data_IF_558520712857
#
_entry.id   IF_558520712857
#
_cell.length_a   1.000
_cell.length_b   1.000
_cell.length_c   1.000
_cell.angle_alpha   90.00
_cell.angle_beta   90.00
_cell.angle_gamma   90.00
#
_symmetry.space_group_name_H-M   'P 1'
#
loop_
_entity.id
_entity.type
_entity.pdbx_description
1 polymer ?
#
# COMPACT_ATOMS: atom_id res chain seq x y z
N UNK A 1 -36.88 -18.01 10.60
CA UNK A 1 -36.48 -16.89 11.29
C UNK A 1 -35.19 -15.86 10.61
N UNK A 2 -36.11 -14.95 9.93
CA UNK A 2 -35.59 -13.55 9.20
C UNK A 2 -35.10 -12.58 10.26
N UNK A 3 -33.33 -12.40 9.50
CA UNK A 3 -32.85 -11.63 10.44
C UNK A 3 -32.57 -10.18 9.60
N UNK A 4 -32.81 -9.13 10.13
CA UNK A 4 -32.67 -7.99 9.34
C UNK A 4 -31.20 -7.44 9.58
N UNK A 5 -30.81 -7.18 8.70
CA UNK A 5 -29.41 -6.36 8.72
C UNK A 5 -29.66 -5.12 8.91
N UNK A 6 -29.68 -3.83 9.95
CA UNK A 6 -29.35 -2.93 10.47
C UNK A 6 -27.98 -2.22 9.54
N UNK A 7 -28.34 -1.63 9.19
CA UNK A 7 -27.36 -0.58 7.54
C UNK A 7 -27.31 0.28 8.54
N UNK A 8 -26.53 0.53 9.50
CA UNK A 8 -25.88 2.51 9.49
C UNK A 8 -25.74 2.95 8.50
N UNK A 9 -26.62 3.86 8.08
CA UNK A 9 -26.10 4.95 7.06
C UNK A 9 -25.28 6.01 7.89
N UNK A 10 -24.10 5.82 7.52
CA UNK A 10 -22.96 6.94 8.02
C UNK A 10 -23.35 8.13 7.35
N UNK A 11 -24.11 9.45 8.02
CA UNK A 11 -24.44 10.40 7.34
C UNK A 11 -22.76 11.34 6.98
N UNK A 12 -22.80 11.72 5.59
CA UNK A 12 -22.23 12.21 5.09
C UNK A 12 -22.64 14.19 5.45
N UNK A 13 -22.10 14.99 5.67
CA UNK A 13 -22.40 16.09 6.00
C UNK A 13 -21.87 16.91 4.88
N UNK A 14 -22.98 17.46 4.77
CA UNK A 14 -23.01 18.92 3.29
C UNK A 14 -22.88 19.74 4.02
N UNK A 15 -21.27 20.54 3.80
CA UNK A 15 -21.17 21.86 3.76
C UNK A 15 -22.50 22.72 2.84
N UNK A 16 -22.98 23.23 3.44
CA UNK A 16 -23.64 24.13 2.69
C UNK A 16 -23.16 25.81 3.44
N UNK A 17 -22.20 26.45 2.23
CA UNK A 17 -21.93 27.81 2.06
C UNK A 17 -22.75 28.79 2.53
N UNK A 18 -23.54 29.15 3.50
CA UNK A 18 -24.35 30.23 3.17
C UNK A 18 -23.85 31.83 2.99
N UNK A 19 -24.31 32.20 1.92
CA UNK A 19 -23.50 33.48 1.56
C UNK A 19 -24.77 34.60 1.69
N UNK A 20 -24.80 35.47 2.87
CA UNK A 20 -25.27 36.22 2.87
C UNK A 20 -24.99 37.55 2.02
N UNK A 21 -26.03 37.95 0.96
CA UNK A 21 -26.06 39.36 0.69
C UNK A 21 -27.07 40.01 1.26
N UNK A 22 -26.70 40.97 1.75
CA UNK A 22 -27.43 42.56 1.77
C UNK A 22 -26.20 43.62 0.84
N UNK A 23 -26.98 44.39 0.50
CA UNK A 23 -26.50 45.31 -0.54
C UNK A 23 -27.46 45.72 -1.40
N UNK A 24 -28.42 46.66 -1.52
CA UNK A 24 -29.31 47.42 -2.95
C UNK A 24 -28.54 48.48 -3.52
N UNK A 25 -28.02 48.21 -4.26
CA UNK A 25 -27.26 49.52 -5.63
C UNK A 25 -27.82 49.42 -6.54
N UNK A 26 -28.87 50.43 -7.33
CA UNK A 26 -29.07 49.78 -8.23
C UNK A 26 -28.33 51.15 -9.35
N UNK A 27 -26.65 50.30 -9.77
CA UNK A 27 -26.70 49.85 -11.11
C UNK A 27 -26.38 48.79 -11.65
N UNK A 28 -26.97 49.65 -13.18
CA UNK A 28 -27.14 48.43 -14.18
C UNK A 28 -25.98 47.56 -15.23
N UNK A 29 -24.85 47.31 -14.29
CA UNK A 29 -23.97 46.43 -14.52
C UNK A 29 -24.46 45.12 -15.29
N UNK A 30 -23.85 44.17 -16.78
CA UNK A 30 -24.47 43.41 -17.16
C UNK A 30 -24.43 42.26 -15.87
N UNK A 31 -25.19 41.55 -15.47
CA UNK A 31 -25.25 40.46 -14.67
C UNK A 31 -23.98 39.98 -14.94
N UNK A 32 -22.88 39.09 -13.96
CA UNK A 32 -21.53 38.67 -14.51
C UNK A 32 -21.97 37.33 -14.98
N UNK A 33 -21.66 37.10 -16.45
CA UNK A 33 -22.24 36.35 -17.50
C UNK A 33 -21.51 34.71 -16.91
N UNK A 34 -22.72 34.44 -16.43
CA UNK A 34 -22.60 32.94 -16.04
C UNK A 34 -21.53 32.14 -16.39
N UNK A 35 -20.08 31.62 -15.45
CA UNK A 35 -19.09 30.99 -16.39
C UNK A 35 -19.38 29.28 -16.10
N UNK A 36 -18.68 28.20 -16.98
CA UNK A 36 -19.37 27.09 -16.81
C UNK A 36 -18.33 26.35 -15.74
N UNK A 37 -18.39 25.62 -14.47
CA UNK A 37 -18.11 25.38 -13.12
C UNK A 37 -18.06 23.54 -13.79
N UNK A 38 -17.43 22.72 -13.48
CA UNK A 38 -17.07 21.36 -13.21
C UNK A 38 -17.44 21.26 -12.01
N UNK A 39 -18.37 20.27 -11.76
CA UNK A 39 -19.25 19.59 -10.53
C UNK A 39 -18.80 17.87 -11.01
N UNK A 40 -18.33 17.69 -9.50
CA UNK A 40 -17.81 16.22 -9.46
C UNK A 40 -18.77 15.31 -8.09
N UNK A 41 -19.23 14.36 -8.31
CA UNK A 41 -20.41 13.99 -6.98
C UNK A 41 -19.65 13.92 -5.92
N UNK A 42 -18.45 13.15 -6.34
CA UNK A 42 -17.37 12.99 -5.13
C UNK A 42 -16.25 13.15 -4.85
N UNK A 43 -15.18 13.61 -4.18
CA UNK A 43 -13.61 14.08 -4.46
C UNK A 43 -12.99 12.09 -4.30
N UNK A 44 -13.85 11.43 -3.62
CA UNK A 44 -13.45 10.24 -3.12
C UNK A 44 -14.50 9.13 -3.97
N UNK A 45 -13.96 8.06 -4.37
CA UNK A 45 -14.61 6.82 -4.69
C UNK A 45 -14.13 5.52 -4.37
N UNK A 46 -15.45 4.36 -4.19
CA UNK A 46 -14.85 3.45 -4.75
C UNK A 46 -14.19 2.81 -5.91
N UNK A 47 -13.76 1.81 -6.04
CA UNK A 47 -13.42 1.54 -7.51
C UNK A 47 -14.91 0.74 -8.21
N UNK A 48 -15.37 0.74 -9.06
CA UNK A 48 -16.56 0.58 -9.88
C UNK A 48 -17.82 1.32 -9.06
N UNK A 49 -17.44 2.45 -8.25
CA UNK A 49 -19.05 2.76 -8.03
C UNK A 49 -18.98 3.89 -8.98
N UNK A 50 -20.22 4.73 -9.32
CA UNK A 50 -20.47 6.08 -10.12
C UNK A 50 -20.20 6.90 -9.76
N UNK A 51 -19.34 7.79 -10.67
CA UNK A 51 -18.98 8.96 -10.16
C UNK A 51 -19.77 9.44 -11.53
N UNK A 52 -20.89 10.67 -10.86
CA UNK A 52 -21.16 11.39 -11.94
C UNK A 52 -20.58 13.16 -12.39
N UNK A 53 -20.14 13.26 -13.42
CA UNK A 53 -19.61 14.36 -13.53
C UNK A 53 -20.76 15.41 -15.02
N UNK A 54 -20.70 17.22 -14.13
CA UNK A 54 -21.23 17.65 -14.83
C UNK A 54 -20.60 18.84 -15.25
N UNK A 55 -21.18 19.80 -16.14
CA UNK A 55 -21.02 21.33 -16.47
C UNK A 55 -21.87 21.84 -15.61
N UNK A 56 -21.42 22.98 -14.71
CA UNK A 56 -22.54 23.30 -14.29
C UNK A 56 -22.53 25.37 -14.56
N UNK A 57 -23.47 26.09 -14.05
CA UNK A 57 -23.45 27.65 -14.37
C UNK A 57 -23.27 28.33 -15.79
N UNK A 58 -24.11 27.02 -16.60
CA UNK A 58 -24.35 27.40 -17.93
C UNK A 58 -25.73 26.77 -18.24
N UNK A 59 -26.28 27.41 -19.17
CA UNK A 59 -27.02 26.54 -20.27
C UNK A 59 -27.22 25.99 -20.59
N UNK A 60 -27.54 24.63 -20.87
CA UNK A 60 -26.75 23.48 -21.79
C UNK A 60 -26.67 23.35 -23.73
N UNK A 61 -27.97 25.07 -23.59
CA UNK A 61 -27.96 25.46 -24.89
C UNK A 61 -26.98 26.33 -25.25
N UNK A 62 -26.13 26.61 -24.51
CA UNK A 62 -25.59 27.98 -24.96
C UNK A 62 -24.08 26.99 -25.05
N UNK A 63 -23.60 25.64 -24.69
CA UNK A 63 -22.95 24.72 -24.79
C UNK A 63 -22.33 24.32 -26.33
N UNK A 64 -21.25 24.81 -26.86
CA UNK A 64 -21.02 24.28 -28.43
C UNK A 64 -19.83 22.80 -28.24
N UNK A 65 -18.96 23.03 -27.42
CA UNK A 65 -18.29 21.87 -27.54
C UNK A 65 -18.18 21.24 -26.34
N UNK A 66 -18.12 20.52 -25.82
CA UNK A 66 -17.36 19.75 -24.83
C UNK A 66 -16.64 18.43 -24.70
N UNK A 67 -15.33 18.49 -24.36
CA UNK A 67 -14.58 17.21 -24.41
C UNK A 67 -13.45 17.05 -23.07
N UNK A 68 -13.93 16.02 -22.89
CA UNK A 68 -13.18 15.25 -21.14
C UNK A 68 -12.25 14.33 -21.63
N UNK A 69 -11.41 14.54 -20.42
CA UNK A 69 -10.18 13.61 -20.20
C UNK A 69 -10.55 12.99 -19.06
N UNK A 70 -11.02 11.84 -18.60
CA UNK A 70 -11.13 11.22 -17.01
C UNK A 70 -9.80 10.89 -16.75
N UNK A 71 -8.45 11.35 -17.02
CA UNK A 71 -7.19 11.05 -16.28
C UNK A 71 -7.33 9.43 -16.25
N UNK A 72 -7.97 8.19 -16.32
CA UNK A 72 -7.77 6.88 -17.06
C UNK A 72 -7.51 6.39 -18.40
N UNK A 73 -7.78 7.36 -19.12
CA UNK A 73 -7.96 6.97 -20.85
C UNK A 73 -8.88 6.96 -21.63
N UNK A 74 -10.38 7.27 -20.40
CA UNK A 74 -11.09 7.61 -20.73
C UNK A 74 -11.63 9.01 -21.12
N UNK A 75 -11.95 9.09 -22.33
CA UNK A 75 -12.84 10.34 -22.99
C UNK A 75 -14.27 10.66 -23.18
N UNK A 76 -14.51 11.62 -23.61
CA UNK A 76 -15.94 11.55 -23.82
C UNK A 76 -16.38 13.58 -24.15
N UNK A 77 -17.25 13.14 -24.65
CA UNK A 77 -17.99 14.78 -25.78
C UNK A 77 -19.57 14.94 -24.75
N UNK A 78 -20.40 14.10 -24.12
CA UNK A 78 -20.97 13.99 -23.48
C UNK A 78 -21.42 15.52 -22.43
N UNK A 79 -22.30 16.07 -22.33
CA UNK A 79 -22.53 16.73 -20.95
C UNK A 79 -22.46 16.71 -19.68
N UNK A 80 -23.45 15.56 -19.24
CA UNK A 80 -23.05 14.73 -17.93
C UNK A 80 -22.91 13.63 -18.55
N UNK A 81 -21.84 13.13 -17.57
CA UNK A 81 -20.91 11.66 -17.73
C UNK A 81 -21.49 10.65 -16.04
N UNK A 82 -21.43 9.61 -16.54
CA UNK A 82 -21.69 8.75 -15.13
C UNK A 82 -20.49 7.93 -15.71
N UNK A 83 -19.22 7.89 -15.05
CA UNK A 83 -18.25 7.09 -14.77
C UNK A 83 -17.99 6.01 -13.80
N UNK A 84 -17.19 4.75 -14.35
CA UNK A 84 -16.84 3.92 -13.17
C UNK A 84 -15.15 3.40 -13.27
N UNK A 85 -14.35 4.17 -12.25
CA UNK A 85 -12.74 3.64 -12.69
C UNK A 85 -12.60 2.19 -12.22
N UNK A 86 -11.91 1.58 -12.61
CA UNK A 86 -11.78 0.62 -12.66
C UNK A 86 -10.19 -0.12 -11.65
N UNK A 87 -9.58 0.58 -11.86
CA UNK A 87 -8.51 0.53 -10.75
C UNK A 87 -8.42 1.82 -9.79
N UNK A 88 -7.72 1.77 -8.69
CA UNK A 88 -7.64 2.81 -7.77
C UNK A 88 -6.76 3.85 -7.47
N UNK A 89 -6.48 4.93 -7.67
CA UNK A 89 -5.28 5.88 -8.08
C UNK A 89 -6.16 7.21 -8.39
N UNK A 90 -5.09 8.36 -8.22
CA UNK A 90 -5.87 9.67 -7.87
C UNK A 90 -5.68 10.20 -9.55
N UNK A 91 -6.60 10.76 -9.83
CA UNK A 91 -7.18 11.04 -11.35
C UNK A 91 -7.28 12.77 -11.48
N UNK A 92 -6.75 12.77 -12.30
CA UNK A 92 -7.13 14.35 -12.80
C UNK A 92 -8.24 14.25 -14.20
N UNK A 93 -9.27 14.95 -13.42
CA UNK A 93 -10.38 15.26 -14.19
C UNK A 93 -10.33 16.39 -15.12
N UNK A 94 -10.18 16.55 -16.58
CA UNK A 94 -10.38 17.57 -17.32
C UNK A 94 -11.00 17.77 -18.30
N UNK A 95 -11.72 18.99 -18.23
CA UNK A 95 -12.94 19.08 -19.27
C UNK A 95 -12.26 20.54 -20.23
N UNK A 96 -12.70 20.48 -21.38
CA UNK A 96 -12.68 21.31 -22.36
C UNK A 96 -13.86 21.82 -22.74
N UNK A 97 -14.68 22.97 -22.63
CA UNK A 97 -16.13 23.60 -22.91
C UNK A 97 -15.69 24.68 -23.66
N UNK A 98 -16.73 24.71 -24.75
CA UNK A 98 -16.69 25.99 -25.39
C UNK A 98 -18.12 26.51 -25.28
N UNK A 99 -18.47 27.49 -25.18
CA UNK A 99 -19.73 28.06 -25.59
C UNK A 99 -20.22 28.98 -26.85
N UNK A 100 -21.15 28.89 -27.79
CA UNK A 100 -21.74 29.54 -28.97
C UNK A 100 -20.66 31.02 -28.91
N UNK A 101 -20.72 31.72 -28.41
CA UNK A 101 -19.90 33.02 -27.82
C UNK A 101 -18.57 33.03 -28.15
N UNK A 102 -18.12 31.79 -28.53
CA UNK A 102 -16.78 31.35 -28.69
C UNK A 102 -15.84 31.84 -27.90
N UNK A 103 -16.32 31.68 -26.17
CA UNK A 103 -15.50 31.40 -25.21
C UNK A 103 -15.12 30.01 -24.98
N UNK A 104 -13.95 29.60 -24.02
CA UNK A 104 -13.92 28.59 -23.96
C UNK A 104 -13.13 28.44 -22.60
N UNK A 105 -13.06 27.11 -21.63
CA UNK A 105 -12.77 27.14 -20.60
C UNK A 105 -11.82 25.70 -20.25
N UNK A 106 -10.54 25.61 -19.89
CA UNK A 106 -10.22 24.44 -19.51
C UNK A 106 -10.21 24.11 -17.42
N UNK A 107 -11.58 23.03 -17.49
CA UNK A 107 -11.66 23.35 -16.15
C UNK A 107 -11.40 21.69 -15.97
N UNK A 108 -10.52 21.69 -14.04
CA UNK A 108 -9.94 20.61 -13.66
C UNK A 108 -10.25 20.21 -12.46
N UNK A 109 -10.76 18.53 -12.07
CA UNK A 109 -11.13 18.24 -11.01
C UNK A 109 -9.97 16.80 -10.34
N UNK A 110 -9.85 17.05 -8.78
CA UNK A 110 -9.18 16.03 -8.98
C UNK A 110 -10.10 14.44 -8.06
N UNK A 111 -9.66 13.21 -8.47
CA UNK A 111 -10.98 12.61 -8.21
C UNK A 111 -9.57 11.37 -7.11
N UNK A 112 -9.62 10.54 -5.59
CA UNK A 112 -9.04 9.72 -5.34
C UNK A 112 -9.94 8.63 -5.50
N UNK A 113 -9.37 7.76 -6.33
CA UNK A 113 -10.41 5.91 -6.06
C UNK A 113 -9.76 4.96 -5.77
N UNK A 114 -10.35 4.14 -4.70
CA UNK A 114 -9.77 3.29 -3.73
C UNK A 114 -10.44 1.97 -3.85
N UNK A 115 -10.03 1.00 -2.68
CA UNK A 115 -10.47 -0.15 -2.39
C UNK A 115 -10.97 -0.28 -0.99
N UNK A 116 -12.28 -0.49 -0.61
CA UNK A 116 -12.42 -0.64 0.28
C UNK A 116 -11.29 -1.77 1.71
N UNK A 117 -11.31 -1.47 2.81
CA UNK A 117 -10.60 -2.06 3.23
C UNK A 117 -11.05 -3.92 3.32
N UNK A 118 -9.78 -4.70 2.89
CA UNK A 118 -9.92 -6.30 2.83
C UNK A 118 -10.87 -6.38 4.09
N UNK A 119 -12.10 -7.27 3.76
CA UNK A 119 -12.92 -7.59 4.93
C UNK A 119 -12.14 -8.93 5.79
N UNK A 120 -12.40 -9.16 6.94
CA UNK A 120 -11.85 -10.38 8.12
C UNK A 120 -12.19 -11.48 7.56
N UNK A 121 -13.99 -11.40 6.98
CA UNK A 121 -14.20 -12.58 6.82
C UNK A 121 -13.38 -12.92 5.27
N UNK A 122 -12.87 -12.36 4.45
CA UNK A 122 -11.75 -12.65 3.46
C UNK A 122 -10.42 -13.19 3.79
N UNK A 123 -10.09 -12.46 4.71
CA UNK A 123 -8.47 -12.84 5.39
C UNK A 123 -8.44 -11.62 6.96
N UNK A 124 -8.12 -12.17 7.67
CA UNK A 124 -7.94 -12.05 9.34
C UNK A 124 -6.73 -10.99 9.11
N UNK A 125 -6.99 -9.21 9.97
CA UNK A 125 -5.86 -8.76 9.75
C UNK A 125 -4.28 -9.10 10.21
N UNK A 126 -3.17 -8.85 10.48
CA UNK A 126 -2.16 -9.45 11.00
C UNK A 126 -2.05 -9.37 12.32
N UNK A 127 -3.07 -8.37 13.01
CA UNK A 127 -2.74 -8.60 14.86
C UNK A 127 -3.84 -10.00 15.16
N UNK A 128 -4.85 -9.72 14.25
CA UNK A 128 -5.43 -11.18 15.06
C UNK A 128 -5.24 -12.45 14.17
N UNK A 129 -4.30 -12.66 13.38
CA UNK A 129 -3.97 -13.78 12.96
C UNK A 129 -2.68 -14.06 13.83
N UNK A 130 -2.15 -13.60 14.61
CA UNK A 130 -0.95 -13.37 15.87
C UNK A 130 -1.85 -14.10 16.79
N UNK A 131 -2.82 -13.95 16.73
CA UNK A 131 -3.62 -14.47 18.19
C UNK A 131 -3.95 -16.18 17.75
N UNK A 132 -3.64 -17.05 16.57
CA UNK A 132 -3.63 -18.19 16.34
C UNK A 132 -2.96 -18.97 17.25
N UNK A 133 -3.36 -20.13 17.86
CA UNK A 133 -2.54 -20.91 18.54
C UNK A 133 -1.78 -21.60 18.21
N UNK A 134 -0.49 -21.79 18.48
CA UNK A 134 0.52 -22.99 17.93
C UNK A 134 0.73 -22.84 16.42
N UNK A 135 0.35 -21.98 15.81
CA UNK A 135 0.36 -21.06 14.53
C UNK A 135 1.90 -20.31 14.56
N UNK A 136 2.78 -20.70 13.70
CA UNK A 136 4.31 -19.95 13.75
C UNK A 136 4.17 -19.84 11.85
N UNK A 137 3.80 -18.69 11.64
CA UNK A 137 3.67 -17.52 10.59
C UNK A 137 5.25 -17.63 9.88
N UNK A 138 5.50 -18.11 8.66
CA UNK A 138 6.40 -18.22 8.15
C UNK A 138 6.39 -16.68 6.58
N UNK A 139 7.90 -15.62 6.82
CA UNK A 139 7.57 -14.40 6.12
C UNK A 139 8.68 -14.85 4.93
N UNK A 140 8.24 -14.81 3.78
CA UNK A 140 9.53 -15.12 2.33
C UNK A 140 10.23 -14.14 2.49
N UNK A 141 11.45 -13.60 2.68
CA UNK A 141 12.13 -12.74 2.56
C UNK A 141 12.55 -12.26 1.20
N UNK A 142 11.67 -11.04 0.77
CA UNK A 142 11.77 -10.33 -1.03
C UNK A 142 10.68 -11.22 -1.95
N UNK A 143 9.72 -11.82 -1.07
CA UNK A 143 8.69 -13.13 -1.79
C UNK A 143 9.45 -14.08 -2.18
N UNK A 144 9.02 -15.38 -2.98
CA UNK A 144 9.49 -16.50 -2.85
C UNK A 144 10.59 -16.77 -3.70
N UNK A 145 11.70 -15.97 -3.62
CA UNK A 145 12.78 -15.98 -4.62
C UNK A 145 13.73 -17.18 -5.08
N UNK A 146 13.04 -18.53 -4.37
CA UNK A 146 13.95 -19.34 -4.55
C UNK A 146 13.63 -19.46 -6.22
N UNK A 147 12.75 -19.64 -6.53
CA UNK A 147 11.94 -20.32 -7.79
C UNK A 147 11.50 -19.13 -8.72
N UNK A 148 11.68 -17.55 -8.32
CA UNK A 148 11.62 -16.73 -9.26
C UNK A 148 12.37 -15.79 -8.82
N UNK A 149 12.67 -14.08 -10.04
CA UNK A 149 13.54 -13.12 -9.72
C UNK A 149 13.01 -12.67 -7.89
N UNK A 150 13.70 -12.26 -7.27
CA UNK A 150 13.36 -11.44 -5.78
C UNK A 150 12.75 -10.01 -6.01
N UNK A 151 11.62 -9.59 -5.04
CA UNK A 151 11.03 -8.35 -5.82
C UNK A 151 9.94 -8.50 -6.54
N UNK A 152 9.93 -9.80 -7.55
CA UNK A 152 9.05 -9.79 -8.57
C UNK A 152 7.07 -10.01 -7.90
N UNK A 153 6.71 -9.88 -9.33
CA UNK A 153 5.00 -10.52 -9.22
C UNK A 153 5.22 -11.73 -9.38
N UNK A 154 5.89 -12.83 -10.12
CA UNK A 154 6.49 -13.96 -9.99
C UNK A 154 6.61 -14.62 -8.57
N UNK A 155 7.54 -14.11 -7.91
CA UNK A 155 7.73 -14.35 -6.48
C UNK A 155 6.50 -14.18 -5.62
N UNK A 156 5.83 -13.30 -5.58
CA UNK A 156 4.80 -12.81 -4.73
C UNK A 156 3.88 -14.44 -5.46
N UNK A 157 3.12 -14.25 -6.74
CA UNK A 157 2.45 -15.64 -7.32
C UNK A 157 2.73 -16.63 -6.43
N UNK A 158 3.76 -17.25 -6.47
CA UNK A 158 4.48 -18.28 -6.15
C UNK A 158 4.27 -18.19 -4.65
N UNK A 159 4.43 -17.50 -3.91
CA UNK A 159 4.69 -17.51 -2.43
C UNK A 159 3.07 -17.89 -2.09
N UNK A 160 1.81 -17.28 -2.66
CA UNK A 160 0.59 -17.64 -2.64
C UNK A 160 0.32 -18.93 -2.71
N UNK A 161 0.57 -19.10 -3.71
CA UNK A 161 0.67 -20.63 -4.21
C UNK A 161 1.15 -21.89 -3.40
N UNK A 162 2.26 -21.40 -3.02
CA UNK A 162 2.54 -22.04 -1.35
C UNK A 162 2.45 -22.51 -0.49
N UNK A 163 0.96 -21.43 -0.30
CA UNK A 163 0.52 -20.84 1.31
C UNK A 163 1.23 -20.10 2.25
N UNK A 164 2.10 -19.61 1.77
CA UNK A 164 3.14 -18.93 2.47
C UNK A 164 2.28 -17.58 2.97
N UNK A 165 2.50 -17.58 4.86
CA UNK A 165 1.87 -16.73 5.19
C UNK A 165 2.04 -15.06 4.98
N UNK A 166 3.05 -14.91 4.80
CA UNK A 166 3.82 -13.70 4.51
C UNK A 166 4.96 -13.09 4.12
N UNK A 167 5.29 -12.23 3.07
CA UNK A 167 6.19 -12.25 2.53
C UNK A 167 7.31 -10.89 2.53
N UNK A 168 7.95 -10.49 2.57
CA UNK A 168 8.70 -9.43 2.89
C UNK A 168 9.03 -8.70 1.48
N UNK A 169 8.96 -7.63 1.15
CA UNK A 169 8.86 -6.88 -0.58
C UNK A 169 9.98 -5.23 0.55
N UNK A 170 10.66 -4.97 -0.82
CA UNK A 170 12.03 -3.97 -0.67
C UNK A 170 11.64 -3.08 -1.45
N UNK A 171 10.72 -1.65 -1.14
CA UNK A 171 10.14 -0.19 -1.83
C UNK A 171 10.97 0.23 -1.79
N UNK A 172 11.07 1.24 -3.18
CA UNK A 172 11.84 2.56 -3.36
C UNK A 172 11.27 3.32 -4.59
N UNK A 173 11.44 4.56 -5.09
CA UNK A 173 10.93 5.65 -5.52
C UNK A 173 11.87 5.92 -6.78
N UNK A 174 11.10 5.61 -8.22
CA UNK A 174 11.97 6.34 -9.25
C UNK A 174 12.33 7.84 -9.06
N UNK A 175 12.73 8.46 -10.11
CA UNK A 175 13.05 9.80 -10.35
C UNK A 175 11.91 10.87 -10.68
N UNK A 176 10.41 10.14 -11.04
CA UNK A 176 9.18 10.49 -11.63
C UNK A 176 8.37 10.33 -10.53
N UNK A 177 9.00 9.81 -9.17
CA UNK A 177 8.23 9.40 -8.15
C UNK A 177 7.06 8.34 -8.35
N UNK A 178 7.40 7.24 -9.20
CA UNK A 178 6.37 6.07 -8.72
C UNK A 178 7.50 4.91 -7.56
N UNK A 179 6.29 4.58 -6.86
CA UNK A 179 6.47 3.34 -6.24
C UNK A 179 7.10 2.20 -6.79
N UNK A 180 7.97 0.91 -6.54
CA UNK A 180 8.52 0.03 -7.05
C UNK A 180 8.95 -0.96 -6.36
N UNK A 181 8.97 -2.50 -6.50
CA UNK A 181 10.08 -2.99 -5.61
C UNK A 181 11.58 -3.44 -6.44
N UNK A 182 12.78 -2.77 -5.25
CA UNK A 182 13.82 -2.92 -5.72
C UNK A 182 14.45 -2.62 -4.46
N UNK A 183 15.41 -4.00 -4.19
CA UNK A 183 16.07 -3.96 -2.68
C UNK A 183 17.47 -3.14 -2.61
N UNK A 184 18.24 -2.85 -3.72
CA UNK A 184 19.63 -2.27 -3.81
C UNK A 184 19.41 -1.20 -4.40
N UNK A 185 19.98 0.24 -4.32
CA UNK A 185 20.13 1.51 -4.62
C UNK A 185 19.85 1.31 -6.03
N UNK A 186 20.69 0.58 -6.67
CA UNK A 186 20.99 0.50 -8.41
C UNK A 186 20.22 -0.84 -8.59
N UNK A 187 20.17 -0.75 -10.08
CA UNK A 187 19.24 -1.77 -11.29
C UNK A 187 20.41 -3.12 -11.17
N UNK A 188 21.63 -2.89 -11.08
CA UNK A 188 22.95 -3.20 -11.60
C UNK A 188 22.71 -5.23 -11.08
N UNK A 189 22.62 -5.20 -9.86
CA UNK A 189 22.86 -6.63 -9.64
C UNK A 189 21.18 -7.83 -10.36
N UNK A 190 20.10 -6.87 -10.23
CA UNK A 190 19.08 -8.06 -10.40
C UNK A 190 18.48 -7.44 -11.67
N UNK A 191 18.87 -6.61 -12.57
CA UNK A 191 18.31 -6.37 -13.63
C UNK A 191 19.41 -6.25 -14.90
N UNK A 192 18.91 -6.41 -16.15
CA UNK A 192 20.09 -6.47 -17.08
C UNK A 192 20.42 -4.88 -17.73
N UNK A 193 19.84 -3.93 -16.45
CA UNK A 193 20.40 -2.71 -17.18
C UNK A 193 20.85 -2.31 -15.85
N UNK A 194 21.91 -0.75 -15.67
CA UNK A 194 22.65 -0.10 -14.95
C UNK A 194 21.86 1.17 -14.49
N UNK A 195 22.98 1.66 -13.42
CA UNK A 195 22.00 2.89 -12.72
C UNK A 195 21.52 3.35 -11.33
N UNK A 196 21.48 4.13 -10.51
CA UNK A 196 20.72 4.15 -9.58
C UNK A 196 19.07 4.58 -10.07
N UNK A 197 18.02 3.54 -8.98
CA UNK A 197 17.06 3.64 -9.36
C UNK A 197 16.13 4.97 -9.12
N UNK A 198 17.35 6.19 -8.16
CA UNK A 198 16.45 7.54 -8.05
C UNK A 198 16.86 8.62 -9.55
N UNK A 199 17.23 8.25 -10.03
CA UNK A 199 17.76 9.11 -11.07
C UNK A 199 17.24 8.13 -12.80
N UNK A 200 16.33 7.47 -12.34
CA UNK A 200 15.84 6.56 -13.77
C UNK A 200 14.17 7.33 -13.47
N UNK A 201 13.82 7.26 -14.83
CA UNK A 201 12.01 7.45 -15.09
C UNK A 201 11.08 5.75 -14.66
N UNK A 202 10.05 5.42 -14.23
CA UNK A 202 9.63 4.31 -14.12
C UNK A 202 9.39 3.53 -15.70
N UNK A 203 9.07 4.78 -16.54
CA UNK A 203 9.12 4.32 -17.78
C UNK A 203 9.64 3.76 -18.54
N UNK A 204 11.36 4.14 -17.96
CA UNK A 204 12.69 3.28 -18.38
C UNK A 204 13.04 1.89 -17.84
N UNK A 205 12.83 2.21 -16.38
CA UNK A 205 13.05 0.70 -15.43
C UNK A 205 11.83 -0.26 -15.98
N UNK A 206 10.75 0.00 -16.29
CA UNK A 206 9.81 -1.39 -16.79
C UNK A 206 10.17 -1.89 -18.00
N UNK A 207 11.20 -1.29 -19.06
CA UNK A 207 11.92 -1.94 -19.98
C UNK A 207 13.00 -3.07 -20.09
N UNK A 208 13.43 -3.04 -18.33
CA UNK A 208 14.43 -4.27 -18.11
C UNK A 208 13.93 -5.24 -17.54
N UNK A 209 14.27 -6.60 -17.85
CA UNK A 209 14.14 -7.75 -17.53
C UNK A 209 14.66 -8.26 -16.11
N UNK A 210 13.98 -8.73 -15.21
CA UNK A 210 14.97 -9.40 -14.29
C UNK A 210 15.92 -10.44 -13.99
N UNK A 211 16.99 -10.85 -13.35
CA UNK A 211 17.69 -12.01 -13.61
C UNK A 211 16.98 -13.30 -12.32
N UNK A 212 16.91 -14.00 -12.32
CA UNK A 212 16.92 -15.64 -11.44
C UNK A 212 18.40 -16.50 -11.60
N UNK A 213 18.68 -16.20 -10.43
CA UNK A 213 20.16 -17.36 -10.66
C UNK A 213 20.61 -16.85 -11.12
N UNK A 214 21.16 -15.45 -11.68
CA UNK A 214 22.07 -15.38 -12.95
C UNK A 214 21.72 -15.37 -14.70
N UNK A 215 20.20 -15.74 -14.66
CA UNK A 215 19.34 -16.06 -15.97
C UNK A 215 18.05 -14.96 -15.94
N UNK A 216 18.56 -14.44 -17.64
CA UNK A 216 17.57 -13.34 -17.75
C UNK A 216 16.24 -13.93 -17.64
N UNK A 217 15.67 -13.70 -17.02
CA UNK A 217 13.91 -13.86 -17.08
C UNK A 217 12.84 -12.70 -17.84
N UNK A 218 11.35 -13.40 -17.64
CA UNK A 218 10.82 -12.54 -18.40
C UNK A 218 9.82 -11.47 -17.40
N UNK A 219 10.11 -11.52 -16.09
CA UNK A 219 9.69 -10.67 -15.23
C UNK A 219 10.11 -9.16 -15.45
N UNK A 220 9.84 -8.25 -15.03
CA UNK A 220 9.93 -6.79 -14.94
C UNK A 220 10.06 -6.30 -13.53
N UNK A 221 10.86 -4.95 -13.61
CA UNK A 221 10.72 -4.56 -12.00
C UNK A 221 9.14 -3.84 -11.86
N UNK A 222 8.43 -4.58 -10.62
CA UNK A 222 7.37 -4.15 -10.82
C UNK A 222 6.92 -3.05 -9.75
N UNK A 223 5.64 -2.21 -10.43
CA UNK A 223 5.41 -0.96 -9.52
C UNK A 223 4.98 -1.74 -8.52
N UNK A 224 4.88 -0.87 -7.08
CA UNK A 224 4.56 -1.16 -5.50
C UNK A 224 3.22 -1.96 -6.07
N UNK A 225 1.71 -0.90 -6.56
CA UNK A 225 0.70 -0.91 -6.47
C UNK A 225 0.69 -2.39 -7.72
N UNK A 226 1.46 -2.60 -8.29
CA UNK A 226 0.36 -3.82 -9.20
C UNK A 226 0.79 -4.97 -8.28
N UNK A 227 1.58 -5.40 -7.20
CA UNK A 227 1.82 -5.90 -5.99
C UNK A 227 0.83 -6.26 -5.58
N UNK A 228 0.58 -4.91 -4.88
CA UNK A 228 -0.87 -4.69 -4.01
C UNK A 228 -1.48 -5.26 -4.18
N UNK A 229 -2.40 -5.16 -5.49
CA UNK A 229 -2.92 -5.63 -6.43
C UNK A 229 -2.87 -7.22 -6.02
N UNK A 230 -2.14 -7.89 -6.84
CA UNK A 230 -1.73 -9.48 -6.65
C UNK A 230 -1.87 -10.17 -5.96
N UNK A 231 -1.36 -9.74 -4.47
CA UNK A 231 -1.64 -9.89 -3.11
C UNK A 231 -2.86 -9.53 -2.16
N UNK A 232 -3.46 -8.54 -2.18
CA UNK A 232 -4.74 -8.10 -1.64
C UNK A 232 -5.56 -9.46 -1.55
N UNK A 233 -6.16 -9.74 -0.35
CA UNK A 233 -6.85 -10.53 0.57
C UNK A 233 -5.56 -11.94 0.43
N UNK A 234 -5.00 -11.84 -0.03
CA UNK A 234 -4.61 -13.64 -0.34
C UNK A 234 -2.93 -13.95 0.35
N UNK A 235 -2.32 -12.87 0.66
CA UNK A 235 -0.76 -12.83 1.59
C UNK A 235 -0.46 -12.04 2.27
N UNK A 236 -0.23 -11.76 3.54
CA UNK A 236 -0.06 -11.17 4.42
C UNK A 236 1.50 -10.33 4.01
N UNK A 237 2.06 -8.53 4.10
CA UNK A 237 2.92 -8.18 3.57
C UNK A 237 3.82 -7.61 4.87
N UNK A 238 5.03 -7.45 5.11
CA UNK A 238 6.02 -6.78 5.68
C UNK A 238 6.70 -5.88 4.62
N UNK A 239 6.46 -4.55 4.83
CA UNK A 239 7.27 -3.34 3.72
C UNK A 239 8.93 -3.22 4.03
N UNK A 240 10.17 -3.08 3.61
CA UNK A 240 11.08 -2.48 3.66
C UNK A 240 11.03 -1.71 3.43
N UNK A 241 10.79 -0.12 3.81
CA UNK A 241 10.87 0.97 2.83
C UNK A 241 12.34 1.12 3.08
N UNK A 242 12.88 1.50 2.37
CA UNK A 242 14.31 2.28 1.60
C UNK A 242 14.43 3.35 1.00
N UNK A 243 13.63 3.75 1.44
CA UNK A 243 13.42 5.64 1.05
C UNK A 243 12.85 6.44 2.40
N UNK A 244 12.76 7.58 2.52
CA UNK A 244 12.60 8.58 3.50
C UNK A 244 11.06 8.98 2.99
N UNK A 245 10.29 8.87 2.30
CA UNK A 245 8.86 8.95 2.16
C UNK A 245 7.90 7.64 2.77
N UNK A 246 7.58 7.46 3.70
CA UNK A 246 7.16 6.51 4.30
C UNK A 246 5.67 6.58 3.96
N UNK A 247 5.29 8.48 3.52
CA UNK A 247 3.75 8.57 3.32
C UNK A 247 2.92 8.32 2.07
N UNK A 248 4.08 8.05 1.50
CA UNK A 248 3.59 7.99 -0.24
C UNK A 248 3.24 6.27 -0.34
N UNK A 249 4.11 5.35 0.71
CA UNK A 249 4.05 4.25 0.47
C UNK A 249 2.87 3.75 1.28
N UNK A 250 2.43 4.29 2.50
CA UNK A 250 1.36 4.41 3.69
C UNK A 250 -0.28 4.69 3.16
N UNK A 251 0.22 5.69 1.93
CA UNK A 251 -1.32 6.31 1.44
C UNK A 251 -1.55 5.34 -0.03
N UNK A 252 -0.45 4.77 -0.63
CA UNK A 252 -0.49 3.37 -1.37
C UNK A 252 -1.48 2.13 -0.89
N UNK A 253 -0.83 1.98 0.18
CA UNK A 253 -1.06 0.87 1.21
C UNK A 253 -2.57 1.07 1.44
N UNK A 254 -3.12 2.02 2.04
CA UNK A 254 -4.63 2.53 2.12
C UNK A 254 -5.33 2.57 1.13
N UNK A 255 -5.21 3.32 -0.21
CA UNK A 255 -5.79 3.14 -1.28
C UNK A 255 -5.73 1.96 -1.94
N UNK A 256 -4.94 0.68 -1.25
CA UNK A 256 -5.57 -0.67 -2.09
C UNK A 256 -6.63 -1.49 -0.92
N UNK A 257 -6.55 -0.63 0.14
CA UNK A 257 -7.52 -0.95 1.37
C UNK A 257 -6.77 -2.27 1.69
N UNK A 258 -5.42 -2.50 1.87
CA UNK A 258 -5.16 -3.32 2.81
C UNK A 258 -4.34 -2.93 3.92
N UNK A 259 -4.49 -2.05 5.05
CA UNK A 259 -3.80 -1.68 6.24
C UNK A 259 -3.82 -2.30 7.35
N UNK A 260 -4.92 -3.75 7.07
CA UNK A 260 -5.05 -4.92 8.22
C UNK A 260 -3.85 -5.95 7.82
N UNK A 261 -3.33 -5.82 6.37
CA UNK A 261 -2.61 -6.66 5.63
C UNK A 261 -1.46 -6.53 5.66
N UNK A 262 -1.11 -5.53 5.83
CA UNK A 262 0.43 -4.25 5.87
C UNK A 262 1.28 -4.14 6.66
N UNK A 263 2.14 -4.77 7.00
CA UNK A 263 3.12 -3.69 7.87
C UNK A 263 4.33 -2.99 7.56
N UNK A 264 4.88 -1.98 7.91
CA UNK A 264 5.60 -1.39 7.92
C UNK A 264 7.18 -1.42 8.78
N UNK A 265 7.99 -1.83 7.92
CA UNK A 265 9.63 -1.90 9.05
C UNK A 265 9.81 -0.75 9.21
N UNK A 266 10.02 0.01 10.44
CA UNK A 266 11.34 0.78 10.76
C UNK A 266 12.17 0.75 11.67
N UNK A 267 13.10 0.81 11.15
CA UNK A 267 14.89 1.02 11.85
C UNK A 267 15.15 1.75 12.96
N UNK A 268 14.26 2.90 12.78
CA UNK A 268 14.44 4.65 14.01
C UNK A 268 13.03 5.25 14.41
N UNK A 269 13.12 4.65 15.79
CA UNK A 269 12.10 5.74 16.55
C UNK A 269 11.26 7.07 15.46
N UNK A 270 12.40 7.53 15.23
CA UNK A 270 11.93 8.75 14.14
C UNK A 270 10.96 8.45 12.94
N UNK A 271 11.20 7.16 12.35
CA UNK A 271 10.20 6.66 11.17
C UNK A 271 8.87 6.16 11.69
N UNK A 272 9.44 5.69 12.71
CA UNK A 272 8.04 5.06 13.19
C UNK A 272 7.02 6.56 13.60
N UNK A 273 7.91 7.25 14.31
CA UNK A 273 7.33 8.84 15.46
C UNK A 273 5.87 9.20 13.74
N UNK A 274 6.46 9.57 12.25
CA UNK A 274 6.44 10.19 11.45
C UNK A 274 4.73 8.76 11.05
N UNK A 275 5.04 7.34 11.06
CA UNK A 275 3.96 6.78 10.44
C UNK A 275 2.91 6.66 11.36
N UNK A 276 2.99 6.76 12.42
CA UNK A 276 2.07 6.70 13.94
C UNK A 276 1.00 8.12 13.99
N UNK A 277 1.79 9.01 13.54
CA UNK A 277 1.65 10.46 13.42
C UNK A 277 0.89 10.85 12.12
N UNK A 278 0.85 10.15 10.76
CA UNK A 278 -0.11 9.87 10.13
C UNK A 278 -1.19 9.64 10.07
N UNK A 279 -1.56 8.16 10.62
CA UNK A 279 -2.63 7.37 11.13
C UNK A 279 -1.93 6.37 12.11
N UNK A 280 -2.69 6.52 12.78
CA UNK A 280 -2.94 5.53 14.32
C UNK A 280 -2.89 3.99 14.27
N UNK A 281 -3.48 3.65 12.76
CA UNK A 281 -4.25 2.48 12.43
C UNK A 281 -2.96 1.71 11.53
N UNK A 282 -1.83 2.30 11.35
CA UNK A 282 -0.61 1.76 10.64
C UNK A 282 -0.08 0.93 11.64
N UNK A 283 0.25 -0.53 10.70
CA UNK A 283 0.88 -1.03 11.69
C UNK A 283 2.67 -1.06 11.63
N UNK A 284 3.21 -0.97 12.53
CA UNK A 284 4.32 -0.56 11.98
C UNK A 284 5.37 -2.07 12.82
N UNK A 285 6.10 -1.91 12.41
CA UNK A 285 7.69 -3.47 12.89
C UNK A 285 8.85 -2.53 13.13
N UNK A 286 9.17 -2.55 14.37
CA UNK A 286 9.78 -2.39 14.38
C UNK A 286 11.33 -3.26 14.76
N UNK A 287 12.62 -3.08 14.22
CA UNK A 287 13.55 -3.84 14.59
C UNK A 287 14.54 -3.30 15.70
N UNK A 288 14.30 -4.32 16.99
CA UNK A 288 14.47 -4.18 18.31
C UNK A 288 16.02 -4.29 18.36
N UNK A 289 17.06 -3.19 18.60
CA UNK A 289 18.91 -3.91 18.58
C UNK A 289 18.65 -3.47 20.04
N UNK A 290 18.11 -3.05 21.33
CA UNK A 290 18.33 -3.14 22.76
C UNK A 290 17.01 -2.96 23.53
N UNK A 291 16.88 -2.92 24.60
CA UNK A 291 15.69 -2.75 25.10
C UNK A 291 15.21 -1.64 25.34
N UNK A 292 16.58 -0.21 25.71
CA UNK A 292 15.81 1.24 25.22
C UNK A 292 14.89 1.39 23.88
N UNK A 293 15.25 0.30 22.72
CA UNK A 293 14.35 0.59 21.74
C UNK A 293 13.28 0.06 21.72
N UNK A 294 12.66 -0.69 22.42
CA UNK A 294 11.83 -1.46 22.71
C UNK A 294 10.90 -0.53 23.65
N UNK A 295 11.67 0.20 24.80
CA UNK A 295 11.21 0.96 25.46
C UNK A 295 10.45 1.95 24.63
N UNK A 296 11.00 2.94 23.78
CA UNK A 296 10.70 4.03 22.71
C UNK A 296 9.85 3.30 21.83
N UNK A 297 9.91 2.08 21.63
CA UNK A 297 8.38 2.07 20.60
C UNK A 297 7.05 1.67 21.18
N UNK A 298 6.97 0.93 22.13
CA UNK A 298 6.05 0.87 23.52
C UNK A 298 5.60 2.56 23.95
N UNK A 299 6.66 2.74 23.80
CA UNK A 299 6.11 4.59 24.43
C UNK A 299 5.18 5.57 22.78
N UNK A 300 5.35 4.84 21.75
CA UNK A 300 4.98 5.92 20.80
C UNK A 300 3.92 5.08 19.71
N UNK A 301 4.13 3.64 19.40
CA UNK A 301 3.33 2.46 18.77
C UNK A 301 2.21 1.62 19.80
N UNK A 302 0.93 2.12 19.95
CA UNK A 302 -0.24 1.86 20.27
C UNK A 302 -1.53 1.58 19.92
N UNK A 303 -1.98 0.10 19.69
CA UNK A 303 -0.77 -0.64 20.33
C UNK A 303 0.10 -1.47 19.31
N UNK A 304 1.53 -1.62 20.21
CA UNK A 304 2.96 -2.46 19.48
C UNK A 304 2.59 -3.97 19.54
N UNK A 305 1.57 -4.55 18.48
CA UNK A 305 1.46 -5.63 18.50
C UNK A 305 2.34 -7.05 17.69
N UNK A 306 3.25 -6.13 17.41
CA UNK A 306 4.60 -7.15 17.09
C UNK A 306 6.09 -6.47 16.56
N UNK A 307 7.03 -6.92 16.41
CA UNK A 307 8.55 -6.04 16.76
C UNK A 307 9.47 -7.23 16.20
N UNK A 308 10.48 -6.95 15.49
CA UNK A 308 11.48 -7.77 14.78
C UNK A 308 12.65 -7.32 15.75
N UNK A 309 13.13 -9.00 15.93
CA UNK A 309 14.31 -8.89 16.89
C UNK A 309 15.65 -9.19 16.58
N UNK A 310 16.73 -8.25 16.16
CA UNK A 310 17.56 -8.99 16.04
C UNK A 310 18.84 -9.61 16.75
N UNK A 311 19.73 -10.24 16.35
CA UNK A 311 20.51 -11.55 17.07
C UNK A 311 20.72 -11.16 18.54
N UNK A 312 21.23 -9.86 18.63
CA UNK A 312 21.52 -9.27 20.18
C UNK A 312 20.69 -9.15 20.89
N UNK A 313 19.22 -8.90 20.68
CA UNK A 313 18.60 -8.39 21.27
C UNK A 313 16.80 -9.26 21.54
N UNK A 314 17.58 -10.56 20.98
CA UNK A 314 16.51 -11.89 21.07
C UNK A 314 17.49 -12.57 22.31
N UNK A 315 17.05 -11.82 23.39
CA UNK A 315 17.24 -12.25 24.66
C UNK A 315 16.16 -12.66 25.76
N UNK A 316 16.53 -12.91 27.13
CA UNK A 316 15.25 -13.77 28.20
C UNK A 316 14.76 -12.40 28.64
N UNK A 317 15.34 -11.42 29.21
CA UNK A 317 15.31 -10.02 29.30
C UNK A 317 14.08 -9.09 28.32
N UNK A 318 14.71 -9.23 27.33
CA UNK A 318 13.93 -8.32 26.52
C UNK A 318 12.24 -8.70 25.91
N UNK A 319 12.66 -10.39 25.57
CA UNK A 319 11.59 -11.03 25.14
C UNK A 319 10.88 -11.68 26.59
N UNK A 320 11.09 -11.36 27.12
CA UNK A 320 10.16 -11.56 28.40
C UNK A 320 9.27 -10.38 28.71
N UNK A 321 10.11 -9.40 28.46
CA UNK A 321 8.95 -7.51 28.64
C UNK A 321 8.47 -7.93 27.62
N UNK A 322 8.81 -8.03 26.29
CA UNK A 322 7.94 -8.21 24.66
C UNK A 322 6.73 -9.20 25.42
N UNK A 323 6.63 -10.04 25.64
CA UNK A 323 5.91 -11.06 25.67
C UNK A 323 4.56 -10.28 27.21
N UNK A 324 5.14 -9.55 28.18
CA UNK A 324 4.08 -9.40 28.95
C UNK A 324 3.49 -7.82 28.69
N UNK A 325 3.58 -7.37 27.62
CA UNK A 325 2.99 -6.49 26.95
C UNK A 325 2.23 -7.15 25.35
N UNK A 326 1.98 -8.67 25.38
CA UNK A 326 1.51 -9.23 24.22
C UNK A 326 1.70 -8.24 22.83
N UNK A 327 3.25 -8.59 22.86
CA UNK A 327 4.06 -8.13 21.10
C UNK A 327 4.63 -9.49 20.87
N UNK A 328 4.34 -9.87 19.94
CA UNK A 328 4.97 -10.93 19.30
C UNK A 328 6.00 -11.00 18.41
N UNK A 329 6.86 -11.63 18.32
CA UNK A 329 8.22 -12.01 18.38
C UNK A 329 8.29 -12.74 16.78
N UNK A 330 9.02 -11.19 16.21
CA UNK A 330 9.45 -11.73 14.70
C UNK A 330 11.32 -12.00 14.60
N UNK A 331 12.03 -13.20 13.69
CA UNK A 331 13.01 -13.02 13.83
C UNK A 331 13.46 -13.14 12.43
N UNK A 332 14.54 -12.91 11.80
CA UNK A 332 15.10 -13.25 11.14
C UNK A 332 16.07 -14.98 11.08
N UNK A 333 15.57 -16.05 9.92
CA UNK A 333 16.79 -17.27 10.48
C UNK A 333 16.81 -17.70 9.08
N UNK A 334 17.79 -17.60 8.63
CA UNK A 334 18.69 -17.97 7.28
C UNK A 334 18.75 -17.25 6.41
N UNK A 335 18.68 -15.78 6.37
CA UNK A 335 18.60 -14.41 5.40
C UNK A 335 20.23 -14.16 5.38
N UNK A 336 20.71 -14.20 4.25
CA UNK A 336 22.08 -13.59 4.12
C UNK A 336 22.80 -14.62 4.30
N UNK A 337 23.02 -15.68 4.40
CA UNK A 337 23.71 -16.59 5.66
C UNK A 337 24.21 -17.72 4.44
N UNK A 338 25.01 -18.66 4.34
CA UNK A 338 25.75 -20.05 4.04
C UNK A 338 24.74 -20.96 4.77
N UNK A 339 24.30 -20.97 5.55
CA UNK A 339 23.74 -21.63 6.67
C UNK A 339 22.39 -22.01 5.94
N UNK A 340 21.89 -23.09 5.31
CA UNK A 340 20.48 -23.67 5.52
C UNK A 340 19.82 -24.58 6.67
N UNK A 341 18.44 -24.34 6.23
CA UNK A 341 17.89 -25.52 7.59
C UNK A 341 18.58 -26.86 7.71
N UNK A 342 19.01 -27.38 6.51
CA UNK A 342 19.31 -28.68 6.41
C UNK A 342 20.61 -28.99 7.11
N UNK A 343 21.67 -27.63 6.96
CA UNK A 343 23.09 -27.51 7.51
C UNK A 343 23.35 -27.43 8.51
N UNK A 344 22.45 -26.99 9.17
CA UNK A 344 22.09 -26.39 10.25
C UNK A 344 21.53 -26.94 11.53
N UNK A 345 20.65 -28.37 10.77
CA UNK A 345 20.44 -29.22 11.58
C UNK A 345 19.00 -28.06 12.41
N UNK A 346 18.37 -27.16 11.99
CA UNK A 346 17.10 -26.69 12.29
C UNK A 346 17.57 -26.34 13.62
N UNK A 347 19.07 -26.23 14.23
CA UNK A 347 19.02 -25.37 15.41
C UNK A 347 18.72 -23.64 15.55
N UNK A 348 18.95 -23.05 14.87
CA UNK A 348 18.24 -21.92 14.74
C UNK A 348 16.63 -21.60 14.94
N UNK A 349 15.89 -22.47 14.40
CA UNK A 349 14.56 -22.23 14.42
C UNK A 349 14.23 -23.11 15.74
N UNK A 350 15.05 -24.56 16.06
CA UNK A 350 14.42 -24.86 17.63
C UNK A 350 14.98 -24.22 18.48
N UNK A 351 15.88 -23.06 18.29
CA UNK A 351 16.10 -22.01 19.68
C UNK A 351 14.99 -20.64 19.39
N UNK A 352 14.62 -20.45 18.60
CA UNK A 352 13.71 -19.90 18.02
C UNK A 352 12.23 -20.30 18.82
N UNK A 353 11.91 -21.70 18.72
CA UNK A 353 10.83 -22.03 19.04
C UNK A 353 10.90 -21.78 20.75
N UNK A 354 12.29 -22.24 21.06
CA UNK A 354 12.21 -22.49 22.86
C UNK A 354 11.97 -21.36 23.55
N UNK A 355 11.59 -20.44 22.56
CA UNK A 355 11.56 -18.76 22.93
C UNK A 355 10.34 -18.10 22.82
N UNK A 356 9.60 -19.11 22.53
CA UNK A 356 7.99 -18.50 21.80
C UNK A 356 8.09 -18.01 20.64
N UNK A 357 9.01 -17.96 19.92
CA UNK A 357 8.71 -16.68 18.75
C UNK A 357 7.45 -17.09 17.79
N UNK A 358 7.25 -16.32 17.24
CA UNK A 358 5.58 -16.55 15.92
C UNK A 358 6.08 -15.99 14.83
N UNK A 359 6.89 -15.30 14.49
CA UNK A 359 7.29 -15.16 13.13
C UNK A 359 8.86 -15.01 12.28
N UNK A 360 8.74 -15.92 11.79
CA UNK A 360 10.50 -16.52 10.80
C UNK A 360 10.16 -15.65 9.46
N UNK A 361 11.35 -14.94 9.19
CA UNK A 361 11.38 -14.49 8.00
C UNK A 361 12.64 -15.14 7.53
N UNK A 362 12.88 -15.44 6.27
CA UNK A 362 13.48 -17.02 5.56
C UNK A 362 13.70 -16.56 4.22
N UNK A 363 15.29 -17.32 3.94
CA UNK A 363 15.29 -17.12 2.75
C UNK A 363 14.86 -18.87 2.39
N UNK A 364 14.36 -19.66 3.24
CA UNK A 364 13.66 -20.94 2.66
C UNK A 364 12.30 -21.15 3.53
N UNK A 365 11.29 -20.47 2.86
CA UNK A 365 10.18 -20.55 3.98
C UNK A 365 9.48 -21.75 3.23
N UNK A 366 9.37 -22.51 2.55
CA UNK A 366 9.01 -24.20 2.18
C UNK A 366 9.37 -25.15 2.99
N UNK A 367 11.43 -24.98 3.28
CA UNK A 367 11.27 -26.21 3.67
C UNK A 367 10.87 -25.70 5.56
N UNK A 368 10.63 -24.75 5.58
CA UNK A 368 10.30 -24.20 7.65
C UNK A 368 9.05 -24.47 7.85
N UNK A 369 8.24 -24.33 6.55
CA UNK A 369 6.95 -24.40 6.43
C UNK A 369 6.58 -26.26 6.61
N UNK A 370 7.34 -27.30 6.28
CA UNK A 370 7.52 -28.55 6.39
C UNK A 370 8.14 -28.52 7.15
N UNK A 371 9.37 -28.58 7.87
CA UNK A 371 9.51 -29.09 9.29
C UNK A 371 8.78 -28.67 10.33
N UNK A 372 7.83 -27.48 10.46
CA UNK A 372 7.04 -26.84 11.44
C UNK A 372 5.95 -27.29 11.82
N UNK A 373 5.56 -28.04 10.18
CA UNK A 373 3.96 -29.08 10.06
C UNK A 373 4.13 -30.61 10.34
N UNK A 374 6.02 -31.12 10.96
CA UNK A 374 5.78 -32.41 11.68
C UNK A 374 6.96 -32.27 12.71
N UNK A 375 6.65 -31.26 13.39
CA UNK A 375 7.00 -31.14 14.67
C UNK A 375 6.62 -30.29 15.12
#
# INVERSE_FOLDING_TARGET
MKTKVNGKMKLVGLFSILILFLGCSSDNEPAPVAEPALSVSANQAEVGSDVTLKIEGVNNEDIQTVKWDLGDGTVSDKKTIVHQYSLPGNYTITVNVSLKDSKSWNLKALIEVYYEEVAENQRLSIAASLQIKDHIQICAHRGFWKDAPENSIKAVALAIEKKIDMIELDVRSSKDGELLLMHDATIDRTTNGTGKVSDLNYKDLRTYYLYHNKELTEERVPLFKEVLFAARGKIYIDIDVKISDYKSVYNMVKQYGMLSQVMFTVYSVADAKKMVTFDKVAMVLPVIYTMEDLDNYMAICKPLSVAQFNSKAFVDDILTKAADNKIALFKNIYINTVLTPITDNYKQVKEFLSKKGDIIQTDYPVELMEYLKNN
#
